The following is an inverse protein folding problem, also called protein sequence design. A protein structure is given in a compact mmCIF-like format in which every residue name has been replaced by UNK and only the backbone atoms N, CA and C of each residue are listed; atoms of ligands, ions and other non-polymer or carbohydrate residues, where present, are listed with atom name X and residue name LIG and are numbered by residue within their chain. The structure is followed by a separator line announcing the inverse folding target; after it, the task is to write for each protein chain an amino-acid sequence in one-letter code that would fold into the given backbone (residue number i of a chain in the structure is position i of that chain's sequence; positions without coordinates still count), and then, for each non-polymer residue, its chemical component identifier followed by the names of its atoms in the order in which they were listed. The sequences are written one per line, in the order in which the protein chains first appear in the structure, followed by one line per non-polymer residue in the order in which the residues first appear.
data_IF_417789086597
#
_entry.id   IF_417789086597
#
_cell.length_a   1.000
_cell.length_b   1.000
_cell.length_c   1.000
_cell.angle_alpha   90.00
_cell.angle_beta   90.00
_cell.angle_gamma   90.00
#
_symmetry.space_group_name_H-M   'P 1'
#
loop_
_entity.id
_entity.type
_entity.pdbx_description
1 polymer ?
#
# COMPACT_ATOMS: atom_id res chain seq x y z
N UNK A 1 14.68 17.80 1.74
CA UNK A 1 13.18 16.89 1.76
C UNK A 1 12.29 17.63 2.81
N UNK A 2 11.64 18.60 2.97
CA UNK A 2 10.53 18.77 3.58
C UNK A 2 9.14 18.49 3.51
N UNK A 3 8.97 17.24 4.31
CA UNK A 3 7.28 16.38 3.92
C UNK A 3 6.26 17.12 5.35
N UNK A 4 5.55 17.20 4.92
CA UNK A 4 4.68 18.08 5.42
C UNK A 4 3.44 17.25 6.22
N UNK A 5 2.73 17.84 7.06
CA UNK A 5 2.01 15.96 8.17
C UNK A 5 0.65 15.91 7.74
N UNK A 6 0.94 14.61 7.18
CA UNK A 6 -0.20 13.90 6.41
C UNK A 6 -1.57 14.27 7.62
N UNK A 7 -2.40 14.86 7.21
CA UNK A 7 -3.55 15.46 8.02
C UNK A 7 -4.32 14.33 8.43
N UNK A 8 -4.81 13.47 7.41
CA UNK A 8 -6.09 12.22 7.27
C UNK A 8 -5.25 11.11 8.25
N UNK A 9 -4.21 10.87 8.02
CA UNK A 9 -3.55 9.82 8.65
C UNK A 9 -3.36 10.17 10.42
N UNK A 10 -3.20 11.27 10.70
CA UNK A 10 -2.58 12.08 11.66
C UNK A 10 -4.05 12.22 12.32
N UNK A 11 -5.19 12.57 11.99
CA UNK A 11 -6.69 12.48 12.83
C UNK A 11 -6.76 10.89 12.82
N UNK A 12 -6.87 10.03 12.40
CA UNK A 12 -7.04 8.42 12.33
C UNK A 12 -6.08 8.16 13.58
N UNK A 13 -4.88 8.38 13.30
CA UNK A 13 -3.91 7.97 14.58
C UNK A 13 -4.54 8.66 16.00
N UNK A 14 -4.28 9.77 15.65
CA UNK A 14 -5.52 10.52 17.27
C UNK A 14 -6.77 9.82 18.14
N UNK A 15 -7.93 9.29 17.07
CA UNK A 15 -9.38 9.16 17.28
C UNK A 15 -9.50 7.87 17.51
N UNK A 16 -9.04 6.78 16.26
CA UNK A 16 -9.50 5.38 15.97
C UNK A 16 -9.30 5.03 16.90
N UNK A 17 -9.12 4.84 17.62
CA UNK A 17 -8.98 4.24 18.97
C UNK A 17 -9.69 4.85 20.46
N UNK A 18 -10.40 5.95 20.33
CA UNK A 18 -10.73 6.83 21.22
C UNK A 18 -12.58 7.15 21.04
N UNK A 19 -12.54 6.44 20.05
CA UNK A 19 -14.09 6.80 19.47
C UNK A 19 -15.00 5.56 19.83
N UNK A 20 -16.05 5.69 20.61
CA UNK A 20 -17.16 4.50 20.79
C UNK A 20 -17.66 3.91 19.23
N UNK A 21 -18.22 5.21 17.85
CA UNK A 21 -18.41 4.68 16.94
C UNK A 21 -17.51 5.34 15.94
N UNK A 22 -16.75 4.97 14.88
CA UNK A 22 -16.24 4.65 14.14
C UNK A 22 -16.55 4.53 12.64
N UNK A 23 -16.83 6.01 12.10
CA UNK A 23 -18.22 5.93 10.44
C UNK A 23 -16.75 6.42 9.95
N UNK A 24 -15.28 6.71 9.59
CA UNK A 24 -14.53 7.58 8.90
C UNK A 24 -13.33 6.86 8.23
N UNK A 25 -13.76 5.21 8.08
CA UNK A 25 -13.01 4.34 7.61
C UNK A 25 -13.65 4.18 5.77
N UNK A 26 -12.81 4.17 5.50
CA UNK A 26 -12.96 3.76 3.69
C UNK A 26 -12.89 2.03 3.09
N UNK A 27 -12.49 1.36 4.23
CA UNK A 27 -11.98 0.36 4.21
C UNK A 27 -13.12 -0.68 4.45
N UNK A 28 -12.73 -1.98 4.18
CA UNK A 28 -14.01 -3.06 5.08
C UNK A 28 -13.64 -3.55 6.52
N UNK A 29 -15.11 -3.29 7.60
CA UNK A 29 -14.24 -4.04 8.62
C UNK A 29 -13.12 -5.24 8.78
N UNK A 30 -11.84 -5.18 9.38
CA UNK A 30 -10.99 -5.88 9.59
C UNK A 30 -11.95 -7.38 10.16
N UNK A 31 -11.02 -8.58 9.51
CA UNK A 31 -11.46 -9.55 10.18
C UNK A 31 -10.18 -10.54 10.91
N UNK A 32 -10.18 -11.70 11.55
CA UNK A 32 -9.39 -12.12 12.47
C UNK A 32 -8.59 -13.07 11.36
N UNK A 33 -7.74 -13.10 11.66
CA UNK A 33 -6.62 -14.39 11.31
C UNK A 33 -7.66 -15.88 10.68
N UNK A 34 -8.61 -15.97 12.26
CA UNK A 34 -9.30 -17.56 12.09
C UNK A 34 -10.32 -17.05 11.21
N UNK A 35 -11.21 -15.63 10.99
CA UNK A 35 -12.23 -16.04 10.34
C UNK A 35 -11.32 -15.91 8.69
N UNK A 36 -10.40 -15.58 9.03
CA UNK A 36 -9.75 -15.60 7.13
C UNK A 36 -9.32 -17.18 6.63
N UNK A 37 -8.45 -17.85 7.60
CA UNK A 37 -7.69 -18.85 7.38
C UNK A 37 -8.40 -20.17 7.59
N UNK A 38 -8.31 -21.66 7.77
CA UNK A 38 -8.68 -22.56 7.98
C UNK A 38 -7.21 -23.26 8.68
N UNK A 39 -7.91 -24.42 9.52
CA UNK A 39 -6.97 -24.50 10.63
C UNK A 39 -5.24 -25.37 9.62
N UNK A 40 -5.54 -25.59 8.61
CA UNK A 40 -4.19 -26.30 8.00
C UNK A 40 -3.59 -24.74 7.64
N UNK A 41 -3.97 -23.52 6.73
CA UNK A 41 -3.61 -22.78 6.89
C UNK A 41 -2.63 -22.26 7.86
N UNK A 42 -3.44 -21.80 8.55
CA UNK A 42 -2.90 -21.36 10.44
C UNK A 42 -1.47 -22.73 10.87
N UNK A 43 -2.22 -23.65 10.66
CA UNK A 43 -0.60 -24.55 11.06
C UNK A 43 0.71 -24.28 9.98
N UNK A 44 0.29 -24.10 9.03
CA UNK A 44 1.28 -23.41 7.91
C UNK A 44 1.97 -22.44 8.02
N UNK A 45 0.78 -21.10 8.50
CA UNK A 45 1.51 -20.12 8.96
C UNK A 45 2.71 -19.98 9.67
N UNK A 46 2.09 -20.63 11.39
CA UNK A 46 2.95 -21.14 12.41
C UNK A 46 4.10 -21.50 12.17
N UNK A 47 4.56 -22.56 10.83
CA UNK A 47 5.47 -23.37 10.88
C UNK A 47 6.31 -22.78 9.68
N UNK A 48 6.28 -21.10 9.71
CA UNK A 48 6.78 -20.43 8.65
C UNK A 48 7.95 -20.10 8.67
N UNK A 49 9.32 -20.28 8.51
CA UNK A 49 10.45 -20.01 8.31
C UNK A 49 10.56 -18.23 8.43
N UNK A 50 11.20 -17.57 9.18
CA UNK A 50 11.13 -15.84 8.77
C UNK A 50 12.35 -15.47 8.01
N UNK A 51 12.47 -16.07 7.01
CA UNK A 51 13.69 -15.39 6.08
C UNK A 51 13.27 -14.50 5.26
N UNK A 52 14.43 -14.19 4.15
CA UNK A 52 14.27 -12.69 3.21
C UNK A 52 13.27 -12.93 2.28
N UNK A 53 12.84 -14.05 2.12
CA UNK A 53 11.68 -14.17 1.46
C UNK A 53 11.99 -14.06 -0.05
N UNK A 54 11.04 -13.60 -0.68
CA UNK A 54 11.02 -13.51 -2.23
C UNK A 54 10.75 -11.88 -1.99
N UNK A 55 11.90 -11.23 -3.36
CA UNK A 55 12.07 -9.74 -2.63
C UNK A 55 10.60 -8.96 -4.06
N UNK A 56 10.71 -9.37 -4.76
CA UNK A 56 9.61 -9.54 -5.96
C UNK A 56 8.05 -9.67 -5.85
N UNK A 57 8.28 -10.58 -4.46
CA UNK A 57 7.04 -11.40 -3.65
C UNK A 57 6.86 -12.85 -4.57
N UNK A 58 6.34 -13.69 -3.75
CA UNK A 58 5.87 -15.20 -3.93
C UNK A 58 5.76 -15.64 -5.64
N UNK A 59 6.02 -16.42 -6.37
CA UNK A 59 5.72 -17.03 -7.86
C UNK A 59 4.03 -16.96 -7.66
N UNK A 60 3.95 -17.90 -7.02
CA UNK A 60 2.09 -18.34 -6.80
C UNK A 60 1.10 -17.04 -6.60
N UNK A 61 1.79 -16.23 -5.68
CA UNK A 61 0.75 -14.67 -5.61
C UNK A 61 0.86 -13.72 -6.60
N UNK A 62 2.29 -13.70 -6.89
CA UNK A 62 2.23 -12.97 -8.80
C UNK A 62 1.93 -13.35 -9.61
N UNK A 63 1.40 -14.58 -9.79
CA UNK A 63 0.72 -15.17 -10.74
C UNK A 63 -1.12 -14.93 -10.69
N UNK A 64 -1.41 -15.43 -9.15
CA UNK A 64 -2.52 -15.21 -8.66
C UNK A 64 -3.06 -13.48 -8.89
N UNK A 65 -2.52 -12.71 -9.15
CA UNK A 65 -2.45 -11.41 -9.31
C UNK A 65 -2.64 -11.32 -10.56
N UNK A 66 -1.70 -11.70 -11.31
CA UNK A 66 -1.88 -11.28 -12.92
C UNK A 66 -3.06 -11.24 -13.30
N UNK A 67 -3.77 -12.74 -13.05
CA UNK A 67 -4.99 -12.86 -13.48
C UNK A 67 -6.30 -11.83 -12.96
N UNK A 68 -6.14 -10.87 -12.13
CA UNK A 68 -7.16 -9.97 -12.09
C UNK A 68 -6.62 -8.69 -13.79
N UNK A 69 -5.65 -8.49 -14.49
CA UNK A 69 -5.16 -8.12 -14.84
C UNK A 69 -5.46 -8.09 -16.62
N UNK A 70 -6.18 -7.80 -17.27
CA UNK A 70 -6.05 -8.39 -18.85
C UNK A 70 -4.63 -8.22 -19.20
N UNK A 71 -4.21 -8.82 -20.05
CA UNK A 71 -2.85 -8.93 -20.99
C UNK A 71 -1.22 -8.70 -19.50
N UNK A 72 -1.70 -9.06 -18.49
CA UNK A 72 -0.63 -8.75 -17.31
C UNK A 72 -0.11 -10.43 -17.41
N UNK A 73 1.06 -10.65 -17.08
CA UNK A 73 2.04 -11.60 -16.90
C UNK A 73 2.24 -11.53 -15.44
N UNK A 74 2.91 -12.61 -14.58
CA UNK A 74 3.42 -12.52 -13.27
C UNK A 74 5.04 -11.72 -13.13
N UNK A 75 5.53 -11.99 -14.97
CA UNK A 75 6.46 -10.85 -14.87
C UNK A 75 5.89 -8.84 -14.52
N UNK A 76 4.75 -9.11 -14.90
CA UNK A 76 4.23 -7.17 -14.25
C UNK A 76 4.27 -7.28 -13.13
N UNK A 77 3.94 -8.07 -12.43
CA UNK A 77 3.95 -8.01 -11.01
C UNK A 77 4.79 -7.52 -10.00
N UNK A 78 4.67 -6.88 -9.26
CA UNK A 78 5.99 -6.67 -8.21
C UNK A 78 4.77 -6.44 -6.76
N UNK A 79 4.99 -7.05 -5.80
CA UNK A 79 4.21 -7.33 -4.35
C UNK A 79 4.92 -6.25 -3.82
N UNK A 80 3.92 -5.48 -2.97
CA UNK A 80 4.65 -4.59 -1.89
C UNK A 80 3.58 -4.56 -0.54
N UNK A 81 4.24 -3.81 -0.22
CA UNK A 81 3.59 -3.79 1.58
C UNK A 81 2.91 -2.51 1.39
N UNK A 82 1.46 -3.09 0.71
CA UNK A 82 0.07 -2.32 0.35
C UNK A 82 0.23 -1.19 -0.32
N UNK A 83 -0.66 -0.60 -0.80
CA UNK A 83 -0.56 0.47 -1.88
C UNK A 83 0.22 1.81 -1.67
N UNK A 84 0.75 1.82 -0.54
CA UNK A 84 1.55 3.19 -0.24
C UNK A 84 3.02 2.93 -0.10
N UNK A 85 3.66 1.56 -0.56
CA UNK A 85 5.02 1.57 -0.73
C UNK A 85 5.22 1.44 -2.45
N UNK A 86 3.68 0.35 -3.14
CA UNK A 86 3.43 0.92 -4.81
C UNK A 86 3.88 2.53 -5.46
N UNK A 87 2.83 3.29 -4.34
CA UNK A 87 3.07 4.67 -5.06
C UNK A 87 4.28 5.40 -4.55
N UNK A 88 5.22 5.33 -3.43
CA UNK A 88 6.32 5.61 -2.94
C UNK A 88 7.31 5.00 -4.47
N UNK A 89 7.47 3.81 -4.50
CA UNK A 89 8.34 3.23 -5.95
C UNK A 89 7.95 3.37 -6.86
N UNK A 90 6.79 3.71 -7.43
CA UNK A 90 6.07 3.78 -9.02
C UNK A 90 6.50 5.66 -9.16
N UNK A 91 6.43 6.65 -8.08
CA UNK A 91 6.97 7.77 -8.53
C UNK A 91 8.67 7.87 -8.21
N UNK A 92 9.30 7.18 -6.92
CA UNK A 92 10.74 7.66 -7.36
C UNK A 92 11.34 6.81 -8.52
N UNK A 93 10.90 5.62 -8.72
CA UNK A 93 11.65 4.76 -9.93
C UNK A 93 11.23 5.75 -11.50
N UNK A 94 10.16 6.44 -11.88
CA UNK A 94 9.61 6.89 -12.96
C UNK A 94 10.23 8.61 -12.90
N UNK A 95 10.08 9.39 -11.99
CA UNK A 95 10.43 10.57 -12.12
C UNK A 95 11.62 10.98 -11.87
N UNK A 96 12.00 12.30 -12.47
CA UNK A 96 13.57 12.72 -12.52
C UNK A 96 13.43 14.43 -12.15
N UNK A 97 14.33 15.01 -11.78
CA UNK A 97 14.45 16.72 -11.26
C UNK A 97 14.11 17.10 -12.76
N UNK A 98 12.95 18.01 -12.76
CA UNK A 98 12.70 18.53 -13.90
C UNK A 98 11.78 18.11 -14.94
N UNK A 99 10.54 16.82 -14.55
CA UNK A 99 10.06 16.05 -15.10
C UNK A 99 8.69 16.70 -14.58
N UNK A 100 7.61 17.01 -15.25
CA UNK A 100 6.42 17.73 -15.18
C UNK A 100 5.38 16.20 -14.96
N UNK A 101 4.60 16.14 -13.63
CA UNK A 101 3.43 15.29 -13.30
C UNK A 101 2.31 16.05 -13.09
N UNK A 102 1.47 15.14 -13.72
CA UNK A 102 0.12 15.81 -13.87
C UNK A 102 -0.83 15.28 -12.40
N UNK A 103 -1.13 15.22 -11.86
CA UNK A 103 -2.24 14.47 -10.63
C UNK A 103 -3.53 15.09 -10.67
N UNK A 104 -4.52 14.26 -10.42
CA UNK A 104 -5.72 14.24 -9.89
C UNK A 104 -6.06 15.01 -8.69
N UNK A 105 -6.60 15.98 -8.34
CA UNK A 105 -7.24 16.32 -7.10
C UNK A 105 -7.67 15.60 -6.42
N UNK A 106 -8.35 14.60 -6.26
CA UNK A 106 -8.84 13.24 -6.10
C UNK A 106 -8.32 12.10 -5.36
N UNK A 107 -7.21 12.34 -5.65
CA UNK A 107 -5.98 10.89 -5.87
C UNK A 107 -5.59 11.30 -4.13
N UNK A 108 -5.68 9.40 -3.71
CA UNK A 108 -5.46 9.30 -2.35
C UNK A 108 -4.44 10.48 -1.48
N UNK A 109 -4.98 10.87 -0.78
CA UNK A 109 -4.07 12.44 0.06
C UNK A 109 -2.26 11.58 0.10
N UNK A 110 -1.86 11.12 0.34
CA UNK A 110 -0.38 10.55 0.42
C UNK A 110 0.78 10.81 -0.77
N UNK A 111 -0.17 11.19 -1.90
CA UNK A 111 0.55 11.08 -3.45
C UNK A 111 0.55 12.47 -3.62
N UNK A 112 -0.12 13.59 -3.08
CA UNK A 112 -0.04 14.72 -3.30
C UNK A 112 0.80 15.39 -2.39
N UNK A 113 0.83 15.00 -1.50
CA UNK A 113 1.67 15.78 0.10
C UNK A 113 3.47 15.72 -0.24
N UNK A 114 3.63 14.41 -0.80
CA UNK A 114 4.62 14.06 -0.59
C UNK A 114 5.68 14.39 -2.25
N UNK A 115 4.48 15.32 -3.03
CA UNK A 115 4.97 15.63 -4.48
C UNK A 115 4.70 17.10 -4.47
N UNK A 116 4.52 17.65 -3.78
CA UNK A 116 4.10 19.35 -3.36
C UNK A 116 5.15 19.80 -3.04
N UNK A 117 6.42 19.96 -3.98
CA UNK A 117 8.12 20.44 -4.11
C UNK A 117 8.85 20.87 -5.02
N UNK A 118 8.19 21.86 -5.50
CA UNK A 118 8.83 22.90 -6.55
C UNK A 118 8.56 24.56 -6.97
N UNK A 119 7.56 24.99 -5.95
CA UNK A 119 7.19 26.30 -5.93
C UNK A 119 8.08 27.46 -5.11
N UNK A 120 8.74 26.87 -4.44
CA UNK A 120 9.23 27.99 -4.01
C UNK A 120 10.99 27.86 -3.63
N UNK A 121 11.43 28.52 -4.53
CA UNK A 121 12.58 29.24 -4.70
C UNK A 121 12.53 30.38 -5.54
#
# INVERSE_FOLDING_TARGET
MKIDLFQLERNQSLYENQVEYNLTESGVHPCTLRELLDETAIDQLLNTTLDYGYTEGRPQLRQAVSQWYPNASSENILITHGASEANLIAVWSVLSPGDELILSFLTSCKFADWLTLSESQ
#
